data_IF_280432999579
#
_entry.id   IF_280432999579
#
_cell.length_a   1.000
_cell.length_b   1.000
_cell.length_c   1.000
_cell.angle_alpha   90.00
_cell.angle_beta   90.00
_cell.angle_gamma   90.00
#
_symmetry.space_group_name_H-M   'P 1'
#
loop_
_entity.id
_entity.type
_entity.pdbx_description
1 polymer ?
#
# COMPACT_ATOMS: atom_id res chain seq x y z
C UNK A 1 -13.75 0.64 0.04
N UNK A 2 -13.88 1.86 -0.40
CA UNK A 2 -12.80 2.46 -1.23
C UNK A 2 -11.58 2.72 -0.36
N UNK A 3 -11.78 2.92 0.91
CA UNK A 3 -10.61 3.12 1.78
C UNK A 3 -9.74 1.86 1.68
N UNK A 4 -10.36 0.74 1.40
CA UNK A 4 -9.61 -0.54 1.32
C UNK A 4 -8.79 -0.53 0.06
N UNK A 5 -9.40 -0.23 -1.05
CA UNK A 5 -8.59 -0.11 -2.29
C UNK A 5 -7.45 0.84 -1.91
N UNK A 6 -7.75 1.70 -0.96
CA UNK A 6 -6.76 2.66 -0.44
C UNK A 6 -5.70 1.94 0.41
N UNK A 7 -6.08 1.03 1.30
CA UNK A 7 -5.04 0.33 2.11
C UNK A 7 -4.24 -0.62 1.23
N UNK A 8 -4.80 -1.04 0.13
CA UNK A 8 -4.07 -1.97 -0.78
C UNK A 8 -2.87 -1.24 -1.40
N UNK A 9 -3.13 -0.22 -2.17
CA UNK A 9 -2.00 0.52 -2.80
C UNK A 9 -1.09 1.10 -1.72
N UNK A 10 -1.64 1.45 -0.59
CA UNK A 10 -0.81 2.00 0.51
C UNK A 10 0.09 0.91 1.07
N UNK A 11 -0.35 -0.32 1.00
CA UNK A 11 0.49 -1.43 1.53
C UNK A 11 1.60 -1.76 0.54
N UNK A 12 1.31 -1.69 -0.73
CA UNK A 12 2.36 -1.98 -1.75
C UNK A 12 3.37 -0.83 -1.79
N UNK A 13 2.96 0.34 -1.38
CA UNK A 13 3.88 1.50 -1.39
C UNK A 13 4.88 1.38 -0.24
N UNK A 14 4.40 1.06 0.93
CA UNK A 14 5.32 0.93 2.10
C UNK A 14 6.24 -0.28 1.89
N UNK A 15 5.71 -1.35 1.40
CA UNK A 15 6.55 -2.55 1.16
C UNK A 15 7.48 -2.30 -0.02
N UNK A 16 7.09 -1.41 -0.90
CA UNK A 16 7.95 -1.09 -2.08
C UNK A 16 9.20 -0.39 -1.59
N UNK A 17 9.04 0.59 -0.75
CA UNK A 17 10.22 1.31 -0.21
C UNK A 17 11.03 0.33 0.64
N UNK A 18 10.37 -0.30 1.58
CA UNK A 18 11.07 -1.29 2.45
C UNK A 18 12.04 -2.14 1.62
N UNK A 19 11.54 -3.03 0.81
CA UNK A 19 12.45 -3.87 -0.01
C UNK A 19 12.32 -3.51 -1.50
N UNK A 20 12.21 -2.26 -1.84
#
# INVERSE_FOLDING_TARGET
XDWLKAFYDKVAEKLKEAFX
#
